data_IF_996292403710
#
_entry.id   IF_996292403710
#
_cell.length_a   1.000
_cell.length_b   1.000
_cell.length_c   1.000
_cell.angle_alpha   90.00
_cell.angle_beta   90.00
_cell.angle_gamma   90.00
#
_symmetry.space_group_name_H-M   'P 1'
#
loop_
_entity.id
_entity.type
_entity.pdbx_description
1 polymer ?
#
# COMPACT_ATOMS: atom_id res chain seq x y z
N UNK A 1 1.46 21.88 32.57
CA UNK A 1 0.94 21.45 32.18
C UNK A 1 1.69 20.75 31.22
N UNK A 2 1.67 19.36 31.11
CA UNK A 2 2.78 18.67 30.43
C UNK A 2 2.51 18.69 29.21
N UNK A 3 4.09 19.43 28.21
CA UNK A 3 3.63 19.82 26.65
C UNK A 3 3.40 18.64 26.13
N UNK A 4 3.56 17.02 26.45
CA UNK A 4 3.30 16.16 25.88
C UNK A 4 2.12 16.07 25.41
N UNK A 5 1.01 16.43 26.19
CA UNK A 5 -0.35 16.56 26.19
C UNK A 5 -0.82 17.53 24.56
N UNK A 6 -0.49 18.41 25.02
CA UNK A 6 -0.67 19.74 24.09
C UNK A 6 -0.02 19.35 22.44
N UNK A 7 1.16 18.80 22.79
CA UNK A 7 1.61 18.24 21.10
C UNK A 7 1.27 17.36 20.45
N UNK A 8 0.28 15.83 21.42
CA UNK A 8 -0.80 14.58 20.88
C UNK A 8 -1.49 15.67 20.34
N UNK A 9 -2.30 16.07 20.78
CA UNK A 9 -3.64 16.97 20.23
C UNK A 9 -3.53 18.05 18.96
N UNK A 10 -2.47 18.07 18.98
CA UNK A 10 -1.97 19.24 18.05
C UNK A 10 -1.34 17.74 16.63
N UNK A 11 -0.81 17.06 17.12
CA UNK A 11 0.02 16.13 15.99
C UNK A 11 -1.14 15.27 15.60
N UNK A 12 -2.33 14.82 16.66
CA UNK A 12 -3.19 14.28 15.83
C UNK A 12 -4.09 14.95 14.80
N UNK A 13 -4.73 16.20 15.23
CA UNK A 13 -5.15 17.29 14.29
C UNK A 13 -4.76 17.55 13.20
N UNK A 14 -2.94 17.55 13.04
CA UNK A 14 -2.39 17.63 12.00
C UNK A 14 -2.13 16.44 11.35
N UNK A 15 -2.24 15.27 11.67
CA UNK A 15 -2.28 13.87 11.02
C UNK A 15 -3.12 13.55 9.98
N UNK A 16 -4.37 13.76 10.60
CA UNK A 16 -5.90 14.01 10.39
C UNK A 16 -6.18 14.81 9.31
N UNK A 17 -5.40 15.82 9.23
CA UNK A 17 -5.39 16.60 8.01
C UNK A 17 -4.36 16.46 6.88
N UNK A 18 -3.28 16.14 7.11
CA UNK A 18 -2.61 15.07 6.56
C UNK A 18 -3.44 13.96 5.63
N UNK A 19 -3.81 12.98 6.32
CA UNK A 19 -4.54 12.02 5.58
C UNK A 19 -5.28 12.54 4.80
N UNK A 20 -6.10 12.64 5.39
CA UNK A 20 -7.53 13.66 4.22
C UNK A 20 -6.80 14.13 2.95
N UNK A 21 -5.97 15.06 3.10
CA UNK A 21 -5.34 15.59 2.08
C UNK A 21 -4.38 14.26 1.25
N UNK A 22 -4.12 13.50 1.35
CA UNK A 22 -3.41 12.36 0.78
C UNK A 22 -4.30 11.68 0.17
N UNK A 23 -5.27 11.04 0.77
CA UNK A 23 -6.43 10.45 0.50
C UNK A 23 -7.30 11.57 -0.88
N UNK A 24 -7.14 12.51 -0.78
CA UNK A 24 -7.96 13.47 -1.50
C UNK A 24 -7.15 13.33 -2.95
N UNK A 25 -5.96 13.61 -2.55
CA UNK A 25 -4.76 14.07 -3.63
C UNK A 25 -4.44 12.50 -4.52
N UNK A 26 -4.52 11.24 -3.50
CA UNK A 26 -4.62 10.05 -4.11
C UNK A 26 -5.39 9.97 -5.18
N UNK A 27 -6.57 9.81 -4.61
CA UNK A 27 -8.31 10.25 -5.38
C UNK A 27 -8.23 10.45 -6.73
N UNK A 28 -7.72 11.95 -6.49
CA UNK A 28 -7.85 12.80 -7.91
C UNK A 28 -6.48 12.66 -9.05
N UNK A 29 -5.20 12.58 -8.34
CA UNK A 29 -4.21 11.98 -8.88
C UNK A 29 -3.75 10.67 -9.56
N UNK A 30 -4.10 9.76 -8.52
CA UNK A 30 -3.88 8.50 -9.26
C UNK A 30 -5.34 8.29 -9.26
N UNK A 31 -6.47 8.11 -9.39
CA UNK A 31 -7.97 7.43 -9.79
C UNK A 31 -8.06 8.35 -11.39
N UNK A 32 -8.06 9.54 -11.07
CA UNK A 32 -8.12 10.73 -12.62
C UNK A 32 -6.94 10.86 -13.21
N UNK A 33 -6.00 10.49 -12.84
CA UNK A 33 -4.59 11.26 -13.78
C UNK A 33 -4.39 10.16 -14.20
N UNK A 34 -4.24 8.38 -13.76
CA UNK A 34 -3.55 7.21 -14.31
C UNK A 34 -4.56 6.94 -15.17
N UNK A 35 -5.87 7.31 -14.49
CA UNK A 35 -7.20 6.53 -15.74
C UNK A 35 -7.06 7.30 -16.91
N UNK A 36 -6.53 8.71 -16.98
CA UNK A 36 -6.53 9.46 -17.99
C UNK A 36 -5.43 9.19 -18.74
N UNK A 37 -4.31 9.04 -18.06
CA UNK A 37 -2.99 8.95 -18.77
C UNK A 37 -3.28 7.57 -19.82
N UNK A 38 -3.90 6.41 -19.00
CA UNK A 38 -3.82 5.29 -19.48
C UNK A 38 -4.74 5.23 -21.21
N UNK A 39 -6.02 5.98 -20.60
CA UNK A 39 -7.18 5.89 -21.49
C UNK A 39 -6.18 7.43 -22.79
N UNK A 40 -5.85 8.06 -22.28
CA UNK A 40 -5.11 9.20 -23.92
C UNK A 40 -4.21 8.20 -24.46
N UNK A 41 -3.70 7.68 -23.85
CA UNK A 41 -2.49 6.47 -24.68
C UNK A 41 -2.97 5.61 -25.89
N UNK A 42 -4.81 5.36 -25.84
CA UNK A 42 -5.06 4.41 -26.35
C UNK A 42 -5.98 5.23 -27.25
N UNK A 43 -6.46 6.28 -26.81
CA UNK A 43 -7.73 7.25 -27.32
C UNK A 43 -7.24 8.53 -27.40
N UNK A 44 -7.02 9.77 -28.77
CA UNK A 44 -7.01 11.07 -28.29
C UNK A 44 -7.68 12.38 -27.97
N UNK A 45 -9.39 11.37 -27.81
CA UNK A 45 -10.16 12.25 -27.32
C UNK A 45 -10.60 11.17 -26.18
N UNK A 46 -10.51 11.94 -25.02
CA UNK A 46 -10.52 10.92 -23.79
C UNK A 46 -11.05 12.32 -22.73
N UNK A 47 -12.46 12.00 -22.36
CA UNK A 47 -12.74 13.06 -21.63
C UNK A 47 -12.49 12.45 -19.91
N UNK A 48 -11.83 13.06 -19.36
CA UNK A 48 -11.43 13.17 -18.05
C UNK A 48 -12.17 12.68 -17.11
N UNK A 49 -13.28 13.08 -17.17
CA UNK A 49 -14.58 12.37 -16.69
C UNK A 49 -15.83 11.69 -17.17
N UNK A 50 -14.83 11.07 -17.88
CA UNK A 50 -15.55 10.02 -18.83
C UNK A 50 -16.16 8.92 -17.82
N UNK A 51 -16.80 7.80 -17.98
CA UNK A 51 -16.85 6.65 -16.77
C UNK A 51 -16.06 5.89 -17.03
N UNK A 52 -15.84 5.49 -18.16
CA UNK A 52 -14.22 5.15 -18.49
C UNK A 52 -12.95 4.88 -17.92
N UNK A 53 -12.96 6.20 -17.99
CA UNK A 53 -11.22 6.79 -17.38
C UNK A 53 -11.61 6.33 -15.75
N UNK A 54 -12.86 6.62 -15.12
CA UNK A 54 -12.65 6.22 -13.90
C UNK A 54 -12.66 4.81 -13.47
N UNK A 55 -13.46 3.92 -14.41
CA UNK A 55 -13.17 2.51 -14.33
C UNK A 55 -11.50 2.06 -14.25
N UNK A 56 -10.72 2.14 -15.27
CA UNK A 56 -9.52 1.86 -15.57
C UNK A 56 -9.09 2.45 -14.79
N UNK A 57 -9.23 3.83 -13.28
CA UNK A 57 -8.35 4.26 -12.65
C UNK A 57 -9.20 3.26 -10.92
N UNK A 58 -10.01 3.09 -11.22
CA UNK A 58 -10.44 2.24 -9.99
C UNK A 58 -10.08 0.79 -10.09
N UNK A 59 -9.85 0.14 -11.21
CA UNK A 59 -9.08 -0.82 -11.46
C UNK A 59 -7.86 -1.31 -11.46
N UNK A 60 -7.05 0.02 -11.96
CA UNK A 60 -5.58 0.10 -11.72
C UNK A 60 -5.57 0.24 -10.10
N UNK A 61 -6.17 0.90 -9.12
CA UNK A 61 -5.89 0.90 -7.70
C UNK A 61 -6.31 -0.28 -7.38
N UNK A 62 -6.91 -1.15 -7.65
CA UNK A 62 -7.39 -2.16 -7.67
C UNK A 62 -6.82 -3.51 -7.58
N UNK A 63 -5.61 -3.49 -8.28
CA UNK A 63 -4.25 -4.26 -9.15
C UNK A 63 -3.19 -3.95 -8.21
N UNK A 64 -3.12 -2.57 -7.64
CA UNK A 64 -2.17 -2.21 -6.92
C UNK A 64 -2.67 -3.05 -5.11
N UNK A 65 -3.43 -2.66 -4.89
CA UNK A 65 -3.82 -3.27 -4.04
C UNK A 65 -3.72 -4.60 -3.20
N UNK A 66 -4.17 -5.42 -4.89
CA UNK A 66 -3.56 -6.93 -4.79
C UNK A 66 -2.40 -6.78 -5.03
N UNK A 67 -1.85 -6.23 -5.41
CA UNK A 67 -0.42 -6.78 -5.65
C UNK A 67 0.47 -5.97 -4.06
N UNK A 68 -0.01 -5.56 -3.21
CA UNK A 68 0.52 -5.05 -2.01
C UNK A 68 0.13 -6.34 -0.99
N UNK A 69 -1.27 -6.73 -0.93
CA UNK A 69 -1.45 -7.87 -0.49
C UNK A 69 -0.44 -9.29 -0.60
N UNK A 70 -0.48 -9.25 -1.70
CA UNK A 70 0.88 -10.30 -2.39
C UNK A 70 2.38 -10.07 -1.87
N UNK A 71 2.30 -9.02 -1.74
CA UNK A 71 3.70 -8.48 -1.44
C UNK A 71 3.66 -8.57 0.19
N UNK A 72 2.87 -8.71 1.57
CA UNK A 72 2.60 -8.77 2.45
C UNK A 72 3.20 -9.73 2.81
N UNK A 73 2.38 -11.04 2.72
CA UNK A 73 2.70 -12.32 1.94
C UNK A 73 4.35 -12.69 2.30
N UNK A 74 4.98 -12.11 1.25
CA UNK A 74 6.48 -12.49 0.91
C UNK A 74 6.78 -11.58 2.00
N UNK A 75 6.99 -9.97 2.07
CA UNK A 75 7.34 -9.68 3.40
C UNK A 75 8.02 -10.13 4.91
N UNK A 76 6.61 -10.54 5.16
CA UNK A 76 6.60 -11.48 6.52
C UNK A 76 7.12 -12.15 6.72
N UNK A 77 7.15 -13.25 5.87
CA UNK A 77 8.59 -14.43 5.46
C UNK A 77 9.60 -13.85 5.96
N UNK A 78 10.41 -12.76 5.16
CA UNK A 78 11.46 -11.95 5.53
C UNK A 78 11.96 -11.76 6.55
N UNK A 79 10.75 -11.37 7.55
CA UNK A 79 11.09 -10.50 8.86
C UNK A 79 11.01 -11.68 9.72
N UNK A 80 10.56 -12.81 9.46
CA UNK A 80 10.55 -14.20 10.33
C UNK A 80 12.36 -14.30 10.07
N UNK A 81 12.49 -14.13 9.20
CA UNK A 81 14.19 -15.11 8.29
C UNK A 81 15.08 -14.28 9.06
N UNK A 82 14.88 -12.94 9.21
CA UNK A 82 15.68 -11.81 9.67
C UNK A 82 16.04 -11.95 11.13
N UNK A 83 14.56 -11.86 11.79
CA UNK A 83 14.20 -11.99 13.42
C UNK A 83 15.12 -13.23 13.86
N UNK A 84 15.26 -14.20 13.25
CA UNK A 84 15.77 -15.62 13.94
C UNK A 84 17.28 -15.51 13.90
N UNK A 85 17.67 -15.27 12.77
CA UNK A 85 18.85 -15.44 12.69
C UNK A 85 20.02 -14.09 13.69
N UNK A 86 18.91 -13.08 13.78
CA UNK A 86 19.86 -12.27 15.01
C UNK A 86 19.61 -12.60 16.07
N UNK A 87 18.83 -13.70 16.66
CA UNK A 87 18.46 -14.52 18.06
C UNK A 87 19.85 -15.59 17.75
N UNK A 88 20.51 -15.71 16.66
CA UNK A 88 21.31 -17.02 16.71
C UNK A 88 20.53 -18.12 16.35
N UNK A 89 19.59 -18.54 16.22
CA UNK A 89 19.51 -19.76 15.23
C UNK A 89 19.16 -19.98 14.08
N UNK A 90 18.30 -20.98 13.42
CA UNK A 90 18.62 -21.55 11.81
C UNK A 90 17.73 -21.62 11.25
N UNK A 91 17.24 -21.13 10.25
CA UNK A 91 16.50 -20.91 9.31
C UNK A 91 16.37 -22.45 8.51
N UNK A 92 15.61 -23.47 8.84
CA UNK A 92 15.52 -24.67 8.25
C UNK A 92 13.66 -24.41 6.94
N UNK A 93 14.17 -24.23 5.80
CA UNK A 93 13.43 -24.48 4.76
C UNK A 93 12.69 -25.75 4.69
N UNK A 94 11.09 -25.70 5.15
CA UNK A 94 10.17 -26.95 5.45
C UNK A 94 9.57 -27.32 3.96
N UNK A 95 10.72 -27.74 2.82
CA UNK A 95 10.18 -28.25 1.69
C UNK A 95 9.79 -29.95 1.49
N UNK A 96 8.19 -30.19 2.67
CA UNK A 96 7.75 -31.08 2.30
C UNK A 96 6.41 -31.50 2.77
N UNK A 97 5.95 -30.34 3.63
CA UNK A 97 4.10 -29.98 4.32
C UNK A 97 4.17 -28.41 4.63
N UNK A 98 2.65 -28.54 4.16
CA UNK A 98 2.47 -26.90 4.04
C UNK A 98 2.80 -26.00 4.91
N UNK A 99 3.58 -25.84 5.56
CA UNK A 99 4.36 -25.48 6.68
C UNK A 99 4.95 -24.29 6.29
N UNK A 100 4.51 -22.67 6.87
CA UNK A 100 6.12 -22.14 6.81
C UNK A 100 6.90 -22.01 7.76
N UNK A 101 8.27 -22.06 7.14
CA UNK A 101 9.16 -22.63 7.46
C UNK A 101 10.01 -21.76 8.97
N UNK A 102 10.16 -23.28 10.34
CA UNK A 102 10.03 -23.05 11.31
C UNK A 102 11.57 -22.83 11.81
N UNK A 103 11.65 -21.40 12.72
CA UNK A 103 13.02 -21.14 13.54
C UNK A 103 13.09 -22.18 14.78
N UNK A 104 14.41 -22.93 14.47
CA UNK A 104 15.15 -23.53 15.44
C UNK A 104 16.25 -23.08 16.16
#
# INVERSE_FOLDING_TARGET
MPVGEIAGELLGGIFKFIGRLFIEVVIELIIKGSGYLICRMFSKDVDPDGVLVILVGLMFIGMVGWGIYFVYDYVQLQLAIDHCLDSGGEFTDGESNNDNGTCQ
#
